data_IF_656722910751
#
_entry.id   IF_656722910751
#
_cell.length_a   1.000
_cell.length_b   1.000
_cell.length_c   1.000
_cell.angle_alpha   90.00
_cell.angle_beta   90.00
_cell.angle_gamma   90.00
#
_symmetry.space_group_name_H-M   'P 1'
#
loop_
_entity.id
_entity.type
_entity.pdbx_description
1 polymer ?
#
# COMPACT_ATOMS: atom_id res chain seq x y z
N UNK A 1 -7.36 13.81 -13.80
CA UNK A 1 -9.22 13.42 -13.61
C UNK A 1 -9.67 14.07 -12.44
N UNK A 2 -10.62 14.22 -12.19
CA UNK A 2 -11.29 14.14 -10.88
C UNK A 2 -12.25 13.99 -11.23
N UNK A 3 -13.19 12.80 -10.00
CA UNK A 3 -14.63 12.01 -10.50
C UNK A 3 -15.26 13.09 -10.42
N UNK A 4 -16.49 12.91 -11.64
CA UNK A 4 -17.57 13.82 -11.18
C UNK A 4 -18.64 13.96 -10.09
N UNK A 5 -18.19 12.90 -8.95
CA UNK A 5 -19.07 12.25 -7.50
C UNK A 5 -18.42 13.91 -6.54
N UNK A 6 -17.29 13.86 -6.85
CA UNK A 6 -16.54 15.03 -5.85
C UNK A 6 -15.69 14.42 -4.89
N UNK A 7 -16.10 13.07 -4.29
CA UNK A 7 -15.52 12.33 -3.83
C UNK A 7 -15.24 10.71 -4.03
N UNK A 8 -15.08 9.79 -3.09
CA UNK A 8 -14.50 8.65 -3.64
C UNK A 8 -15.48 7.29 -3.58
N UNK A 9 -15.93 7.29 -4.98
CA UNK A 9 -16.89 6.50 -5.10
C UNK A 9 -16.48 5.13 -6.15
N UNK A 10 -16.42 3.71 -5.38
CA UNK A 10 -16.12 2.73 -6.46
C UNK A 10 -16.51 2.27 -7.67
N UNK A 11 -17.65 2.73 -7.70
CA UNK A 11 -18.14 2.16 -9.10
C UNK A 11 -17.85 3.08 -9.96
N UNK A 12 -17.98 4.76 -9.70
CA UNK A 12 -17.61 5.83 -10.70
C UNK A 12 -16.14 5.50 -10.94
N UNK A 13 -15.47 5.21 -10.16
CA UNK A 13 -13.66 4.95 -9.65
C UNK A 13 -13.54 3.22 -10.95
N UNK A 14 -14.23 2.50 -10.99
CA UNK A 14 -14.09 1.33 -11.60
C UNK A 14 -14.76 1.88 -13.20
N UNK A 15 -15.90 2.25 -13.58
CA UNK A 15 -16.17 2.73 -14.44
C UNK A 15 -15.49 3.58 -15.48
N UNK A 16 -14.77 4.45 -14.74
CA UNK A 16 -13.71 5.61 -15.51
C UNK A 16 -12.51 4.67 -16.06
N UNK A 17 -12.03 3.77 -14.72
CA UNK A 17 -10.84 2.83 -15.22
C UNK A 17 -11.12 1.92 -16.27
N UNK A 18 -11.77 1.43 -16.57
CA UNK A 18 -12.31 0.92 -18.05
C UNK A 18 -12.54 1.59 -18.72
N UNK A 19 -13.24 2.87 -18.92
CA UNK A 19 -13.02 3.82 -20.42
C UNK A 19 -11.94 4.07 -20.60
N UNK A 20 -11.06 4.83 -19.78
CA UNK A 20 -9.67 5.37 -20.15
C UNK A 20 -8.69 4.82 -20.52
N UNK A 21 -8.88 3.58 -19.33
CA UNK A 21 -7.40 2.45 -19.44
C UNK A 21 -6.25 3.08 -18.58
N UNK A 22 -5.38 2.46 -18.13
CA UNK A 22 -4.00 2.29 -17.76
C UNK A 22 -4.23 3.48 -16.09
N UNK A 23 -5.11 3.92 -15.25
CA UNK A 23 -5.42 5.00 -14.62
C UNK A 23 -4.43 4.54 -13.37
N UNK A 24 -4.40 5.43 -12.92
CA UNK A 24 -3.16 5.13 -11.47
C UNK A 24 -4.04 6.46 -10.72
N UNK A 25 -3.63 5.99 -9.02
CA UNK A 25 -4.35 6.80 -8.15
C UNK A 25 -3.56 6.51 -6.84
N UNK A 26 -3.87 7.44 -6.04
CA UNK A 26 -3.23 7.54 -4.54
C UNK A 26 -4.42 6.66 -3.86
N UNK A 27 -4.55 5.93 -3.08
CA UNK A 27 -5.76 5.78 -1.81
C UNK A 27 -5.22 5.01 -0.34
N UNK A 28 -5.90 5.85 0.72
CA UNK A 28 -5.66 5.20 2.33
C UNK A 28 -6.38 3.93 1.80
N UNK A 29 -5.29 2.82 2.79
CA UNK A 29 -6.05 1.22 2.80
C UNK A 29 -7.55 1.36 2.98
N UNK A 30 -8.29 2.17 3.60
CA UNK A 30 -9.20 2.22 3.84
C UNK A 30 -10.58 2.02 2.29
N UNK A 31 -9.47 3.03 1.52
CA UNK A 31 -10.27 3.39 0.47
C UNK A 31 -10.09 2.33 -0.54
N UNK A 32 -8.67 1.79 -0.34
CA UNK A 32 -8.46 0.47 -1.09
C UNK A 32 -9.59 -0.83 -0.64
N UNK A 33 -9.38 -0.86 0.59
CA UNK A 33 -10.86 -1.98 0.96
C UNK A 33 -12.21 -1.55 0.22
N UNK A 34 -12.84 -0.70 0.36
CA UNK A 34 -13.85 -0.19 -0.24
C UNK A 34 -13.63 -0.23 -1.64
N UNK A 35 -12.48 -0.53 -2.62
CA UNK A 35 -12.71 -0.67 -4.18
C UNK A 35 -13.08 -2.41 -4.27
N UNK A 36 -11.75 -3.11 -3.30
CA UNK A 36 -12.16 -4.45 -3.83
C UNK A 36 -12.93 -4.64 -3.20
N UNK A 37 -14.07 -4.75 -1.76
CA UNK A 37 -15.21 -5.30 -1.76
C UNK A 37 -16.13 -5.00 -2.52
N UNK A 38 -16.65 -3.61 -3.38
CA UNK A 38 -17.27 -3.48 -4.35
C UNK A 38 -17.15 -4.15 -5.53
N UNK A 39 -15.70 -4.20 -5.94
CA UNK A 39 -15.45 -5.32 -6.90
C UNK A 39 -15.65 -7.00 -6.86
N UNK A 40 -15.92 -7.08 -5.55
CA UNK A 40 -16.22 -8.58 -5.13
C UNK A 40 -17.71 -8.67 -5.39
N UNK A 41 -18.34 -7.71 -4.97
CA UNK A 41 -19.79 -7.64 -5.21
C UNK A 41 -20.30 -7.56 -6.58
N UNK A 42 -19.68 -6.71 -7.25
CA UNK A 42 -20.07 -6.46 -8.81
C UNK A 42 -18.88 -7.37 -10.06
N UNK A 43 -18.29 -8.06 -9.41
CA UNK A 43 -17.73 -8.66 -10.20
C UNK A 43 -16.48 -8.37 -11.20
N UNK A 44 -16.48 -7.29 -10.65
CA UNK A 44 -15.44 -6.03 -11.78
C UNK A 44 -13.82 -6.92 -11.06
N UNK A 45 -12.85 -6.95 -12.27
CA UNK A 45 -11.45 -6.90 -11.83
C UNK A 45 -10.76 -6.16 -12.08
N UNK A 46 -10.65 -5.06 -12.15
CA UNK A 46 -10.03 -3.84 -11.85
C UNK A 46 -9.57 -3.34 -13.23
N UNK A 47 -9.88 -4.12 -14.58
CA UNK A 47 -9.89 -3.28 -15.86
C UNK A 47 -9.82 -2.35 -15.81
N UNK A 48 -8.52 -1.47 -16.56
CA UNK A 48 -7.99 -0.47 -16.41
C UNK A 48 -7.26 0.39 -15.43
N UNK A 49 -7.21 -0.49 -14.23
CA UNK A 49 -6.03 0.82 -13.40
C UNK A 49 -5.00 -0.26 -13.70
N UNK A 50 -3.81 0.75 -13.82
CA UNK A 50 -2.75 0.22 -13.81
C UNK A 50 -1.74 0.27 -12.30
N UNK A 51 -2.25 1.26 -11.67
CA UNK A 51 -1.41 1.22 -10.17
C UNK A 51 -1.99 1.97 -9.19
N UNK A 52 -2.51 1.25 -7.91
CA UNK A 52 -3.17 1.85 -7.15
C UNK A 52 -1.87 2.31 -6.03
N UNK A 53 -1.25 3.29 -5.96
CA UNK A 53 -0.10 3.50 -4.66
C UNK A 53 -0.96 4.18 -3.55
N UNK A 54 -0.75 3.46 -2.53
CA UNK A 54 -1.70 3.04 -1.00
C UNK A 54 -0.67 3.14 0.07
N UNK A 55 -1.11 4.13 1.16
CA UNK A 55 0.01 4.87 2.02
C UNK A 55 -1.17 5.74 3.28
N UNK A 56 -0.55 6.48 4.26
CA UNK A 56 -0.76 6.93 5.04
C UNK A 56 -1.65 6.43 6.53
N UNK A 57 -1.52 5.07 5.99
CA UNK A 57 -2.17 4.22 7.64
C UNK A 57 -1.62 2.84 7.42
N UNK A 58 -1.99 1.73 8.36
CA UNK A 58 -1.71 0.52 8.43
C UNK A 58 -2.64 -0.57 7.11
N UNK A 59 -2.06 -1.35 6.67
CA UNK A 59 -2.52 -2.36 5.60
C UNK A 59 -1.83 -4.03 6.26
N UNK A 60 -2.90 -4.07 6.57
CA UNK A 60 -3.07 -5.72 7.51
C UNK A 60 -2.29 -6.65 6.00
N UNK A 61 -1.47 -7.72 6.52
CA UNK A 61 -1.24 -8.69 5.34
C UNK A 61 -2.47 -9.45 5.11
N UNK A 62 -3.43 -9.90 6.03
CA UNK A 62 -4.17 -10.42 4.89
C UNK A 62 -5.43 -9.69 4.04
N UNK A 63 -5.37 -8.13 4.25
CA UNK A 63 -6.04 -7.59 3.33
C UNK A 63 -5.20 -7.55 2.22
N UNK A 64 -3.94 -6.93 2.28
CA UNK A 64 -3.29 -7.04 0.65
C UNK A 64 -3.68 -8.46 -0.06
N UNK A 65 -3.60 -9.32 0.68
CA UNK A 65 -3.45 -10.70 -0.28
C UNK A 65 -4.95 -11.21 -0.65
N UNK A 66 -6.18 -10.80 0.37
CA UNK A 66 -7.91 -10.50 -0.47
C UNK A 66 -7.31 -9.66 -1.26
N UNK A 67 -6.96 -8.02 -1.74
CA UNK A 67 -6.78 -7.23 -2.39
C UNK A 67 -5.83 -7.84 -3.98
N UNK A 68 -4.77 -8.44 -3.69
CA UNK A 68 -4.24 -9.12 -4.66
C UNK A 68 -4.68 -10.46 -5.40
N UNK A 69 -5.78 -11.26 -4.83
CA UNK A 69 -7.00 -12.25 -5.48
C UNK A 69 -8.01 -11.58 -6.07
N UNK A 70 -7.97 -10.30 -6.02
CA UNK A 70 -9.16 -9.72 -7.05
C UNK A 70 -8.94 -8.75 -7.74
N UNK A 71 -7.75 -7.84 -8.04
CA UNK A 71 -7.10 -6.76 -8.74
C UNK A 71 -5.72 -7.52 -9.06
N UNK A 72 -4.97 -8.12 -8.85
CA UNK A 72 -3.92 -8.84 -9.45
C UNK A 72 -2.96 -7.96 -9.12
N UNK A 73 -1.58 -8.12 -10.01
CA UNK A 73 -0.62 -7.21 -9.56
C UNK A 73 -0.26 -5.91 -9.57
N UNK A 74 -1.38 -4.78 -8.92
CA UNK A 74 -1.48 -3.96 -9.16
C UNK A 74 -1.54 -2.54 -7.76
N UNK A 75 -0.71 -2.75 -7.24
CA UNK A 75 -0.15 -2.38 -5.62
C UNK A 75 1.29 -2.02 -5.53
N UNK A 76 1.19 -0.74 -5.06
CA UNK A 76 2.34 -0.07 -4.41
C UNK A 76 2.27 0.54 -2.77
N UNK A 77 2.88 0.34 -1.80
CA UNK A 77 2.86 0.96 -0.61
C UNK A 77 4.01 1.83 -0.99
N UNK A 78 3.34 3.22 -0.14
CA UNK A 78 4.06 4.50 0.20
C UNK A 78 4.25 4.14 1.66
N UNK A 79 5.15 4.53 2.61
CA UNK A 79 5.29 5.14 3.63
C UNK A 79 6.25 6.59 3.53
N UNK A 80 5.56 7.67 4.74
CA UNK A 80 5.99 8.94 4.85
C UNK A 80 5.31 9.32 6.29
N UNK A 81 6.23 10.75 6.57
CA UNK A 81 5.54 11.51 7.70
C UNK A 81 5.34 12.79 7.43
N UNK A 82 4.59 13.28 8.39
CA UNK A 82 3.94 14.95 8.11
C UNK A 82 5.52 15.59 8.32
N UNK A 83 6.28 14.98 8.88
CA UNK A 83 7.73 15.91 8.92
C UNK A 83 8.62 15.99 8.07
N UNK A 84 8.74 14.65 7.12
CA UNK A 84 9.36 14.23 6.36
C UNK A 84 8.90 14.03 4.83
N UNK A 85 10.02 13.91 3.76
CA UNK A 85 9.35 13.35 2.62
C UNK A 85 8.08 12.96 2.49
N UNK A 86 7.14 12.67 1.81
CA UNK A 86 5.57 12.22 1.91
C UNK A 86 6.00 11.01 1.52
N UNK A 87 7.19 10.06 1.09
CA UNK A 87 7.86 9.22 0.66
C UNK A 87 8.96 8.42 0.70
N UNK A 88 9.31 8.35 2.60
CA UNK A 88 10.25 7.83 3.02
C UNK A 88 10.72 6.20 2.30
N UNK A 89 9.74 5.77 2.41
CA UNK A 89 10.15 4.17 2.07
C UNK A 89 9.05 3.53 1.17
N UNK A 90 9.38 2.94 0.24
CA UNK A 90 7.92 1.83 -0.59
C UNK A 90 8.51 0.27 -0.90
N UNK A 91 7.31 -0.05 -0.81
CA UNK A 91 6.97 -1.52 -1.25
C UNK A 91 6.55 -1.48 -2.55
N UNK A 92 7.45 -1.89 -3.55
CA UNK A 92 7.48 -2.44 -4.97
C UNK A 92 6.68 -3.49 -5.31
N UNK A 93 5.57 -3.16 -6.08
CA UNK A 93 4.53 -4.15 -6.42
C UNK A 93 5.14 -5.45 -7.03
N UNK A 94 6.09 -6.07 -7.60
CA UNK A 94 7.00 -6.94 -7.91
C UNK A 94 7.03 -7.79 -6.35
N UNK A 95 7.82 -6.65 -5.36
CA UNK A 95 7.58 -7.17 -3.49
C UNK A 95 6.40 -7.72 -3.05
N UNK A 96 5.50 -7.24 -3.40
CA UNK A 96 4.00 -7.44 -2.97
C UNK A 96 3.68 -8.65 -3.72
N UNK A 97 3.52 -8.64 -5.27
CA UNK A 97 3.17 -9.89 -5.57
C UNK A 97 3.92 -11.40 -5.75
N UNK A 98 4.94 -11.17 -4.90
CA UNK A 98 5.88 -12.52 -4.86
C UNK A 98 5.99 -13.02 -3.69
N UNK A 99 4.64 -13.58 -3.87
CA UNK A 99 3.82 -14.93 -3.07
C UNK A 99 4.68 -16.29 -3.33
N UNK A 100 5.69 -16.39 -3.97
CA UNK A 100 6.32 -17.96 -3.56
C UNK A 100 7.79 -17.40 -3.13
N UNK A 101 7.96 -15.82 -2.50
CA UNK A 101 9.37 -16.18 -1.60
C UNK A 101 9.30 -15.96 -0.40
N UNK A 102 10.25 -17.09 0.25
CA UNK A 102 10.53 -17.18 1.68
C UNK A 102 10.06 -16.28 2.90
N UNK A 103 10.24 -15.29 2.24
CA UNK A 103 9.89 -13.89 3.50
C UNK A 103 8.71 -13.17 2.73
N UNK A 104 8.00 -13.96 2.04
CA UNK A 104 6.79 -12.63 1.56
C UNK A 104 6.08 -12.19 2.14
N UNK A 105 5.34 -12.97 3.41
CA UNK A 105 4.25 -12.51 4.60
C UNK A 105 5.23 -11.40 5.03
N UNK A 106 6.54 -11.59 5.58
CA UNK A 106 7.05 -10.74 6.49
C UNK A 106 7.89 -9.06 5.46
N UNK A 107 7.90 -9.52 4.15
CA UNK A 107 8.05 -8.25 3.09
C UNK A 107 6.66 -7.45 3.02
N UNK A 108 6.00 -8.21 3.27
CA UNK A 108 4.14 -7.65 2.72
C UNK A 108 3.56 -6.83 4.54
N UNK A 109 4.54 -7.19 5.66
CA UNK A 109 4.38 -6.48 7.16
C UNK A 109 5.10 -5.72 7.34
N UNK A 110 5.64 -5.20 5.91
CA UNK A 110 7.09 -4.19 6.30
C UNK A 110 6.72 -2.47 5.33
N UNK A 111 7.25 -2.06 5.84
CA UNK A 111 6.76 -0.37 4.86
C UNK A 111 7.79 -0.30 3.85
N UNK A 112 8.68 -1.84 3.48
CA UNK A 112 9.45 -1.61 2.04
C UNK A 112 11.06 -1.10 2.20
N UNK A 113 11.42 -0.28 1.48
CA UNK A 113 12.96 -0.05 0.97
C UNK A 113 12.96 1.32 1.02
N UNK A 114 13.69 2.12 1.59
CA UNK A 114 14.19 3.52 1.55
C UNK A 114 13.92 4.10 0.48
N UNK A 115 13.70 4.88 0.09
CA UNK A 115 13.86 5.76 -1.36
C UNK A 115 15.17 6.28 -1.65
N UNK A 116 16.12 6.53 -2.52
CA UNK A 116 17.41 6.27 -3.27
C UNK A 116 17.63 7.41 -2.43
N UNK A 117 17.63 8.60 -2.46
CA UNK A 117 17.63 9.44 -1.19
C UNK A 117 17.36 10.00 -0.39
N UNK A 118 17.28 8.88 1.02
CA UNK A 118 16.59 8.65 2.45
C UNK A 118 16.91 8.22 2.80
N UNK A 119 17.71 8.09 4.42
CA UNK A 119 18.26 6.97 4.77
C UNK A 119 17.53 7.51 6.12
N UNK A 120 17.55 5.40 6.33
CA UNK A 120 16.37 5.09 7.46
C UNK A 120 17.17 4.47 8.34
N UNK A 121 17.36 4.88 9.79
CA UNK A 121 17.73 4.23 11.08
C UNK A 121 16.57 4.16 11.78
N UNK A 122 16.55 2.56 12.88
CA UNK A 122 15.66 2.18 13.68
C UNK A 122 16.76 2.51 14.76
N UNK A 123 16.63 3.52 15.70
CA UNK A 123 16.70 3.71 16.96
C UNK A 123 16.39 3.11 18.30
N UNK A 124 17.11 2.50 18.95
CA UNK A 124 16.83 2.04 20.91
C UNK A 124 16.61 3.46 21.53
N UNK A 125 15.82 2.97 22.64
CA UNK A 125 15.34 4.33 23.38
C UNK A 125 16.48 4.84 24.00
N UNK A 126 18.06 4.80 24.16
CA UNK A 126 18.87 5.07 24.37
C UNK A 126 19.73 6.08 23.24
N UNK A 127 18.95 6.22 21.99
CA UNK A 127 19.20 6.54 20.63
C UNK A 127 20.36 5.55 20.03
N UNK A 128 20.58 4.76 20.33
CA UNK A 128 21.82 3.85 19.57
C UNK A 128 20.55 3.44 18.27
N UNK A 129 21.65 3.16 16.84
CA UNK A 129 21.40 2.25 15.90
C UNK A 129 21.11 0.89 16.88
N UNK A 130 19.80 0.15 15.99
CA UNK A 130 19.69 -1.21 16.32
C UNK A 130 20.35 -2.14 15.04
N UNK A 131 20.34 -2.90 15.45
CA UNK A 131 20.78 -4.45 14.50
C UNK A 131 19.52 -4.24 13.42
N UNK A 132 19.94 -4.52 12.00
CA UNK A 132 18.83 -4.97 10.80
C UNK A 132 18.16 -5.76 11.20
N UNK A 133 17.92 -6.76 11.98
CA UNK A 133 17.41 -7.74 12.52
C UNK A 133 16.32 -7.60 13.30
N UNK A 134 16.09 -6.85 14.64
CA UNK A 134 15.45 -6.23 15.33
C UNK A 134 14.29 -5.10 14.95
N UNK A 135 12.85 -5.93 14.58
CA UNK A 135 11.46 -5.21 15.10
C UNK A 135 11.53 -4.05 16.28
N UNK A 136 11.58 -2.80 16.33
CA UNK A 136 11.38 -2.01 17.33
C UNK A 136 9.54 -2.02 17.55
N UNK A 137 9.29 -2.19 18.66
CA UNK A 137 7.88 -1.43 18.90
C UNK A 137 7.85 -0.04 18.67
N UNK A 138 7.23 0.62 18.18
CA UNK A 138 7.07 2.37 17.92
C UNK A 138 6.54 2.83 19.72
N UNK A 139 6.99 4.05 20.15
CA UNK A 139 6.62 4.07 21.13
C UNK A 139 5.37 4.94 21.49
N UNK A 140 4.88 5.00 20.51
CA UNK A 140 3.10 5.55 20.19
C UNK A 140 2.54 4.01 20.10
N UNK A 141 2.21 3.25 21.49
CA UNK A 141 1.37 2.51 21.65
C UNK A 141 0.58 1.33 20.75
N UNK A 142 1.03 0.69 19.54
CA UNK A 142 0.45 -0.19 18.98
C UNK A 142 1.93 -1.12 18.39
N UNK A 143 1.13 -2.41 18.28
CA UNK A 143 1.76 -3.17 17.88
C UNK A 143 0.86 -3.00 16.34
N UNK A 144 2.57 -2.49 15.63
CA UNK A 144 2.26 -2.66 13.98
C UNK A 144 3.41 -3.19 13.29
#
# INVERSE_FOLDING_TARGET
MVPESGGFDPAEIIGLAAELGKISMFAAPTLVKRLVDFAQRSGADGAGIKTIVYGGGPMYVAEIQATLKVFGPKFVQIYGQGEAPMTITALSREDIADSVHPDWLRRLASVGKAHSVVEVRVLGEDGTPLPRDRSVRSPCGGHR
#
